data_IF_553046293642
#
_entry.id   IF_553046293642
#
_cell.length_a   1.000
_cell.length_b   1.000
_cell.length_c   1.000
_cell.angle_alpha   90.00
_cell.angle_beta   90.00
_cell.angle_gamma   90.00
#
_symmetry.space_group_name_H-M   'P 1'
#
loop_
_entity.id
_entity.type
_entity.pdbx_description
1 polymer ?
#
# COMPACT_ATOMS: atom_id res chain seq x y z
N UNK A 1 -10.31 26.37 39.55
CA UNK A 1 -10.59 25.27 39.64
C UNK A 1 -10.03 24.37 38.08
N UNK A 2 -9.87 23.19 38.59
CA UNK A 2 -8.98 22.02 37.62
C UNK A 2 -10.52 21.40 37.35
N UNK A 3 -10.35 21.00 35.71
CA UNK A 3 -11.43 20.40 35.11
C UNK A 3 -10.68 19.46 33.62
N UNK A 4 -10.35 18.50 34.09
CA UNK A 4 -9.76 17.56 33.30
C UNK A 4 -10.66 16.59 32.41
N UNK A 5 -10.45 17.01 30.72
CA UNK A 5 -10.40 15.26 30.25
C UNK A 5 -11.62 14.53 29.68
N UNK A 6 -12.21 14.60 28.92
CA UNK A 6 -13.34 13.44 28.00
C UNK A 6 -12.66 13.36 26.54
N UNK A 7 -11.44 12.56 26.67
CA UNK A 7 -11.92 11.08 26.03
C UNK A 7 -12.73 11.12 25.00
N UNK A 8 -12.19 11.68 23.82
CA UNK A 8 -12.50 11.45 22.69
C UNK A 8 -11.94 9.89 21.97
N UNK A 9 -13.00 8.99 23.03
CA UNK A 9 -12.55 7.50 22.16
C UNK A 9 -13.84 6.08 22.25
N UNK A 10 -14.50 5.91 21.57
CA UNK A 10 -14.41 4.77 21.11
C UNK A 10 -14.58 4.43 19.78
N UNK A 11 -13.29 3.50 19.19
CA UNK A 11 -13.44 2.35 17.69
C UNK A 11 -14.81 1.59 17.95
N UNK A 12 -14.78 2.08 16.49
CA UNK A 12 -16.12 1.48 15.19
C UNK A 12 -15.69 -0.26 15.69
N UNK A 13 -16.32 -0.80 16.36
CA UNK A 13 -16.07 -2.19 16.21
C UNK A 13 -17.28 -3.19 15.18
N UNK A 14 -16.27 -3.39 13.93
CA UNK A 14 -16.58 -4.49 13.22
C UNK A 14 -15.85 -5.89 13.47
N UNK A 15 -16.16 -6.54 13.89
CA UNK A 15 -16.57 -8.13 13.92
C UNK A 15 -17.05 -8.89 12.72
N UNK A 16 -16.68 -9.32 12.21
CA UNK A 16 -17.30 -10.21 10.85
C UNK A 16 -16.82 -11.84 10.93
N UNK A 17 -18.00 -11.97 11.68
CA UNK A 17 -17.79 -13.43 11.89
C UNK A 17 -18.61 -14.57 11.12
N UNK A 18 -17.56 -15.41 10.25
CA UNK A 18 -18.02 -16.35 9.17
C UNK A 18 -17.96 -17.41 9.65
N UNK A 19 -18.94 -18.45 9.29
CA UNK A 19 -19.40 -19.90 9.72
C UNK A 19 -18.66 -20.78 9.46
N UNK A 20 -18.75 -21.72 10.71
CA UNK A 20 -18.03 -22.99 9.86
C UNK A 20 -19.06 -24.34 9.41
N UNK A 21 -18.75 -24.53 8.45
CA UNK A 21 -20.29 -25.23 7.91
C UNK A 21 -18.90 -27.25 7.88
N UNK A 22 -19.88 -27.91 8.88
CA UNK A 22 -19.41 -29.29 8.96
C UNK A 22 -20.41 -29.73 7.53
N UNK A 23 -19.62 -30.73 6.73
CA UNK A 23 -20.58 -31.70 6.27
C UNK A 23 -20.40 -32.60 6.85
N UNK A 24 -21.38 -33.17 6.72
CA UNK A 24 -21.54 -34.59 7.23
C UNK A 24 -21.54 -35.70 6.26
N UNK A 25 -20.56 -36.81 6.75
CA UNK A 25 -20.82 -38.25 6.03
C UNK A 25 -21.79 -38.69 5.66
N UNK A 26 -21.86 -39.18 4.04
CA UNK A 26 -22.99 -39.95 3.98
C UNK A 26 -22.55 -40.61 2.28
N UNK A 27 -21.88 -41.85 2.55
CA UNK A 27 -21.31 -42.66 1.56
C UNK A 27 -22.12 -43.60 0.89
N UNK A 28 -22.95 -44.06 -0.25
CA UNK A 28 -23.86 -45.07 -0.75
C UNK A 28 -22.82 -45.88 -0.53
N UNK A 29 -22.90 -47.17 -0.12
CA UNK A 29 -22.73 -49.07 -0.44
C UNK A 29 -22.69 -49.48 -1.58
N UNK A 30 -21.83 -50.28 -2.24
CA UNK A 30 -21.29 -50.67 -3.12
C UNK A 30 -22.78 -52.13 -3.14
N UNK A 31 -23.25 -52.19 -4.00
CA UNK A 31 -24.25 -53.30 -4.29
C UNK A 31 -23.28 -54.44 -5.17
N UNK A 32 -23.46 -55.67 -4.59
CA UNK A 32 -22.54 -57.13 -5.03
C UNK A 32 -22.90 -57.45 -6.30
N UNK A 33 -23.25 -56.69 -7.26
CA UNK A 33 -23.68 -57.28 -8.65
C UNK A 33 -22.34 -57.26 -9.68
N UNK A 34 -21.39 -56.20 -9.89
CA UNK A 34 -20.67 -56.33 -11.00
C UNK A 34 -19.16 -56.74 -10.77
N UNK A 35 -19.42 -58.17 -9.85
CA UNK A 35 -18.33 -59.46 -10.26
C UNK A 35 -19.09 -60.13 -10.77
N UNK A 36 -18.98 -60.25 -12.26
CA UNK A 36 -19.00 -61.50 -12.73
C UNK A 36 -18.86 -60.67 -14.41
N UNK A 37 -17.98 -61.02 -15.15
CA UNK A 37 -17.35 -60.68 -16.42
C UNK A 37 -15.89 -60.46 -16.66
N UNK A 38 -15.54 -60.94 -16.74
CA UNK A 38 -14.44 -61.61 -17.16
C UNK A 38 -13.04 -62.96 -17.27
N UNK A 39 -13.90 -63.84 -18.05
CA UNK A 39 -12.73 -65.02 -18.35
C UNK A 39 -11.84 -64.10 -19.31
N UNK A 40 -10.40 -64.36 -18.72
CA UNK A 40 -9.45 -64.91 -19.30
C UNK A 40 -8.32 -63.76 -18.45
N UNK A 41 -7.34 -65.62 -17.95
CA UNK A 41 -5.49 -65.25 -17.62
C UNK A 41 -5.22 -64.13 -17.76
N UNK A 42 -5.72 -62.86 -16.55
CA UNK A 42 -4.45 -62.12 -15.65
C UNK A 42 -4.35 -62.18 -14.75
N UNK A 43 -3.72 -63.49 -13.75
CA UNK A 43 -3.02 -63.59 -12.53
C UNK A 43 -2.01 -62.38 -12.19
N UNK A 44 -2.52 -61.17 -12.60
CA UNK A 44 -1.21 -59.98 -12.45
C UNK A 44 -0.83 -60.50 -10.79
N UNK A 45 0.56 -60.10 -10.57
CA UNK A 45 0.39 -60.38 -9.23
C UNK A 45 -0.04 -59.42 -8.41
N UNK A 46 -0.10 -59.75 -6.77
CA UNK A 46 -0.48 -58.77 -5.73
C UNK A 46 0.44 -57.20 -5.80
N UNK A 47 1.46 -57.12 -6.42
CA UNK A 47 1.91 -55.53 -6.31
C UNK A 47 1.25 -55.08 -7.77
N UNK A 48 1.51 -55.51 -8.62
CA UNK A 48 0.99 -54.83 -9.77
C UNK A 48 -0.75 -54.59 -9.71
N UNK A 49 -1.66 -55.44 -8.84
CA UNK A 49 -3.19 -54.86 -8.94
C UNK A 49 -2.86 -53.64 -7.66
N UNK A 50 -2.04 -53.88 -7.26
CA UNK A 50 -1.99 -52.45 -6.47
C UNK A 50 -1.11 -51.68 -7.19
N UNK A 51 -0.49 -51.37 -7.79
CA UNK A 51 0.15 -49.93 -8.49
C UNK A 51 -1.25 -49.56 -9.88
N UNK A 52 -2.02 -50.59 -10.22
CA UNK A 52 -3.21 -50.09 -10.91
C UNK A 52 -4.07 -49.91 -10.33
N UNK A 53 -4.54 -50.46 -8.94
CA UNK A 53 -5.55 -49.41 -8.32
C UNK A 53 -4.90 -47.70 -7.85
N UNK A 54 -4.07 -47.80 -7.29
CA UNK A 54 -2.98 -46.16 -7.03
C UNK A 54 -3.63 -45.46 -8.78
N UNK A 55 -2.76 -46.26 -9.92
CA UNK A 55 -3.38 -45.60 -10.94
C UNK A 55 -4.36 -45.04 -11.06
N UNK A 56 -5.34 -45.78 -11.26
CA UNK A 56 -6.93 -45.56 -10.98
C UNK A 56 -7.20 -44.85 -10.12
N UNK A 57 -6.94 -44.60 -8.84
CA UNK A 57 -7.08 -43.31 -8.11
C UNK A 57 -7.05 -41.69 -8.41
N UNK A 58 -5.66 -41.89 -9.08
CA UNK A 58 -5.05 -40.76 -9.35
C UNK A 58 -5.91 -39.68 -10.67
N UNK A 59 -6.31 -40.91 -11.63
CA UNK A 59 -7.17 -40.90 -12.54
C UNK A 59 -8.66 -40.12 -12.23
N UNK A 60 -8.97 -40.94 -11.53
CA UNK A 60 -10.51 -40.45 -10.82
C UNK A 60 -10.51 -38.62 -9.86
N UNK A 61 -9.16 -39.11 -8.97
CA UNK A 61 -8.88 -37.35 -8.64
C UNK A 61 -8.75 -36.41 -9.62
N UNK A 62 -7.61 -36.48 -10.69
CA UNK A 62 -8.07 -35.55 -11.77
C UNK A 62 -9.39 -35.89 -12.46
N UNK A 63 -9.99 -36.51 -12.32
CA UNK A 63 -11.16 -36.04 -13.56
C UNK A 63 -11.99 -35.66 -12.53
N UNK A 64 -12.10 -35.71 -11.11
CA UNK A 64 -12.84 -34.60 -10.32
C UNK A 64 -12.65 -33.40 -9.91
N UNK A 65 -10.84 -33.15 -10.07
CA UNK A 65 -10.51 -31.92 -10.14
C UNK A 65 -11.29 -30.46 -11.34
N UNK A 66 -11.42 -31.93 -12.73
CA UNK A 66 -11.55 -31.19 -14.01
C UNK A 66 -13.35 -31.09 -13.49
N UNK A 67 -13.93 -31.73 -12.95
CA UNK A 67 -15.32 -31.68 -13.36
C UNK A 67 -15.70 -30.47 -11.87
N UNK A 68 -15.08 -30.26 -11.00
CA UNK A 68 -15.12 -29.47 -9.69
C UNK A 68 -15.51 -27.67 -10.20
N UNK A 69 -14.64 -27.40 -11.42
CA UNK A 69 -14.37 -26.40 -12.07
C UNK A 69 -13.02 -25.77 -11.59
N UNK A 70 -11.94 -26.07 -12.87
CA UNK A 70 -10.42 -25.89 -12.92
C UNK A 70 -10.06 -24.57 -11.93
N UNK A 71 -9.30 -24.62 -10.81
CA UNK A 71 -8.70 -23.54 -10.20
C UNK A 71 -8.66 -22.18 -10.74
N UNK A 72 -9.52 -21.05 -10.20
CA UNK A 72 -9.98 -19.91 -11.05
C UNK A 72 -8.27 -19.47 -11.10
N UNK A 73 -7.83 -19.37 -12.56
CA UNK A 73 -7.05 -18.48 -12.87
C UNK A 73 -6.37 -17.56 -12.29
N UNK A 74 -5.72 -17.44 -11.26
CA UNK A 74 -4.96 -16.49 -10.62
C UNK A 74 -4.76 -14.95 -12.16
N UNK A 75 -5.31 -14.07 -11.82
CA UNK A 75 -5.46 -12.74 -12.66
C UNK A 75 -4.02 -12.51 -12.22
N UNK A 76 -3.03 -12.59 -12.11
CA UNK A 76 -1.65 -12.04 -11.72
C UNK A 76 -1.79 -10.87 -12.24
N UNK A 77 -2.78 -9.69 -12.01
CA UNK A 77 -2.21 -8.44 -12.40
C UNK A 77 -1.04 -7.53 -12.86
N UNK A 78 -0.45 -8.00 -13.86
CA UNK A 78 0.73 -7.50 -14.45
C UNK A 78 0.80 -6.44 -13.39
N UNK A 79 2.39 -6.04 -12.72
CA UNK A 79 2.12 -4.20 -12.93
C UNK A 79 2.47 -4.09 -13.90
N UNK A 80 1.96 -2.99 -13.72
CA UNK A 80 1.90 -1.65 -14.50
C UNK A 80 2.96 -1.21 -14.78
N UNK A 81 3.85 -0.89 -15.67
CA UNK A 81 4.87 -0.11 -16.27
C UNK A 81 4.58 1.14 -15.98
N UNK A 82 4.81 2.15 -15.20
CA UNK A 82 5.01 3.18 -14.75
C UNK A 82 5.68 4.42 -15.65
N UNK A 83 5.36 5.27 -16.04
CA UNK A 83 6.03 6.03 -17.44
C UNK A 83 6.99 6.35 -16.45
N UNK A 84 7.99 6.78 -16.89
CA UNK A 84 9.32 7.79 -16.86
C UNK A 84 8.96 8.74 -15.72
N UNK A 85 8.96 9.19 -14.86
CA UNK A 85 8.76 10.41 -14.45
C UNK A 85 10.01 11.59 -14.91
N UNK A 86 9.19 12.41 -15.63
CA UNK A 86 10.04 13.58 -16.58
C UNK A 86 10.88 14.61 -15.01
N UNK A 87 12.07 14.44 -15.18
CA UNK A 87 12.44 15.68 -14.33
C UNK A 87 12.22 16.96 -14.78
N UNK A 88 11.46 17.86 -13.68
CA UNK A 88 11.24 19.10 -13.65
C UNK A 88 12.47 20.02 -13.88
N UNK A 89 12.43 20.93 -15.05
CA UNK A 89 13.27 21.93 -15.22
C UNK A 89 13.46 22.90 -14.08
N UNK A 90 14.75 22.99 -13.86
CA UNK A 90 14.82 24.16 -12.60
C UNK A 90 15.01 25.17 -13.64
N UNK A 91 14.00 26.25 -12.95
CA UNK A 91 13.56 27.48 -13.88
C UNK A 91 14.82 28.30 -13.33
N UNK A 92 15.99 29.22 -13.61
CA UNK A 92 16.81 29.90 -13.01
C UNK A 92 16.61 31.46 -12.78
N UNK A 93 16.63 32.36 -12.25
CA UNK A 93 16.34 33.58 -11.87
C UNK A 93 17.45 34.50 -11.44
N UNK A 94 17.97 35.64 -11.82
CA UNK A 94 18.75 36.47 -11.14
C UNK A 94 18.83 36.39 -9.76
N UNK A 95 20.31 35.91 -9.35
CA UNK A 95 20.59 35.73 -8.06
C UNK A 95 19.96 37.14 -7.12
N UNK A 96 20.35 38.85 -7.96
CA UNK A 96 20.38 39.92 -6.81
C UNK A 96 18.80 39.95 -6.97
N UNK A 97 17.59 39.85 -7.82
CA UNK A 97 16.81 39.97 -7.74
C UNK A 97 15.87 38.95 -6.65
N UNK A 98 16.77 38.42 -6.88
CA UNK A 98 15.75 36.58 -5.67
C UNK A 98 16.47 37.27 -4.48
N UNK A 99 17.74 37.63 -3.88
CA UNK A 99 18.09 38.16 -3.20
C UNK A 99 17.13 39.34 -2.00
N UNK A 100 16.84 40.25 -3.39
CA UNK A 100 15.87 41.24 -2.38
C UNK A 100 14.83 41.10 -2.61
N UNK A 101 14.14 39.89 -3.03
CA UNK A 101 12.39 39.86 -3.34
C UNK A 101 12.30 38.95 -1.80
N UNK A 102 13.28 38.21 -1.36
CA UNK A 102 13.53 37.14 -0.26
C UNK A 102 14.03 37.82 0.97
N UNK A 103 14.44 39.36 1.11
CA UNK A 103 14.45 40.12 1.91
C UNK A 103 13.52 41.27 2.05
N UNK A 104 12.57 41.02 1.00
CA UNK A 104 11.10 42.22 1.16
C UNK A 104 10.34 41.39 1.65
N UNK A 105 10.22 40.29 1.55
CA UNK A 105 9.38 39.10 1.98
C UNK A 105 9.34 39.11 3.92
N UNK A 106 10.82 38.58 4.29
CA UNK A 106 11.07 38.90 5.36
C UNK A 106 10.82 40.30 6.28
N UNK A 107 11.14 41.28 5.83
CA UNK A 107 10.32 42.65 6.28
C UNK A 107 8.92 42.66 6.29
N UNK A 108 8.27 42.48 5.18
CA UNK A 108 6.87 42.20 5.04
C UNK A 108 6.32 41.29 6.22
N UNK A 109 6.70 40.39 6.18
CA UNK A 109 6.13 39.27 7.49
C UNK A 109 6.18 39.78 8.97
N UNK A 110 7.74 40.39 9.30
CA UNK A 110 7.92 41.03 10.69
C UNK A 110 6.78 42.41 10.46
N UNK A 111 7.03 42.51 9.79
CA UNK A 111 5.78 43.87 9.90
C UNK A 111 4.78 43.75 10.10
N UNK A 112 3.85 42.54 9.42
CA UNK A 112 2.61 41.86 10.01
C UNK A 112 2.42 40.99 10.93
N UNK A 113 3.28 40.53 11.38
CA UNK A 113 3.08 39.76 12.82
C UNK A 113 4.02 40.57 14.06
N UNK A 114 4.59 41.75 13.48
CA UNK A 114 4.16 42.90 15.06
C UNK A 114 3.12 43.18 15.69
N UNK A 115 2.18 43.47 14.37
CA UNK A 115 0.70 43.64 14.80
C UNK A 115 0.08 42.68 15.62
N UNK A 116 0.43 41.06 15.05
CA UNK A 116 -0.44 40.32 15.54
C UNK A 116 0.10 39.41 17.57
N UNK A 117 1.32 40.46 17.62
CA UNK A 117 2.11 40.27 18.71
C UNK A 117 2.09 38.58 18.86
N UNK A 118 2.84 37.95 17.85
CA UNK A 118 3.23 36.65 17.79
C UNK A 118 4.74 36.03 18.22
N UNK A 119 5.56 37.64 17.74
CA UNK A 119 6.61 37.41 18.12
C UNK A 119 6.77 39.09 19.65
N UNK A 120 7.85 39.15 20.63
CA UNK A 120 7.50 39.98 21.30
C UNK A 120 8.77 40.92 20.98
N UNK A 121 9.78 40.50 19.88
CA UNK A 121 11.13 41.72 20.11
C UNK A 121 10.97 41.26 18.63
N UNK A 122 11.41 42.53 18.09
CA UNK A 122 11.95 42.63 16.67
C UNK A 122 13.43 41.66 16.18
N UNK A 123 13.67 41.19 17.18
CA UNK A 123 15.13 40.21 16.92
C UNK A 123 14.60 38.59 16.76
N UNK A 124 13.16 38.46 17.19
CA UNK A 124 12.67 36.88 17.43
C UNK A 124 11.95 36.69 16.14
N UNK A 125 11.65 37.40 15.53
CA UNK A 125 11.08 37.30 14.19
C UNK A 125 12.01 37.58 12.97
N UNK A 126 12.91 37.97 13.44
CA UNK A 126 14.56 38.13 12.66
C UNK A 126 14.71 36.76 12.45
N UNK A 127 15.61 36.03 13.66
CA UNK A 127 15.45 35.14 13.97
C UNK A 127 14.81 33.62 13.25
N UNK A 128 13.61 34.01 13.36
CA UNK A 128 12.74 33.06 12.65
C UNK A 128 12.60 33.20 11.03
N UNK A 129 13.02 34.41 10.85
CA UNK A 129 12.77 34.32 9.15
C UNK A 129 14.29 33.81 8.21
N UNK A 130 15.52 34.35 9.41
CA UNK A 130 16.87 33.87 9.03
C UNK A 130 16.65 32.57 8.92
N UNK A 131 16.23 31.74 9.96
CA UNK A 131 16.33 30.30 10.25
C UNK A 131 15.56 29.80 9.18
N UNK A 132 14.85 30.04 8.53
CA UNK A 132 13.77 29.33 7.32
C UNK A 132 14.06 29.99 6.40
N UNK A 133 14.66 30.74 6.10
CA UNK A 133 16.18 31.37 4.60
C UNK A 133 16.98 30.28 4.68
N UNK A 134 17.56 29.83 5.83
CA UNK A 134 18.88 28.83 5.70
C UNK A 134 18.07 27.40 5.65
N UNK A 135 17.43 27.15 6.31
CA UNK A 135 16.96 25.69 5.91
C UNK A 135 16.23 25.68 4.28
N UNK A 136 16.10 26.54 3.57
CA UNK A 136 15.65 26.55 2.41
C UNK A 136 16.91 26.82 1.28
N UNK A 137 18.23 27.72 1.52
CA UNK A 137 19.05 27.36 0.83
C UNK A 137 19.61 25.66 1.10
N UNK A 138 19.70 25.28 2.15
CA UNK A 138 20.09 24.00 2.03
C UNK A 138 19.10 22.93 1.19
N UNK A 139 18.21 23.25 0.74
CA UNK A 139 16.72 22.53 -0.25
C UNK A 139 17.42 22.55 -1.53
N UNK A 140 17.81 24.37 -1.89
CA UNK A 140 17.59 25.37 -2.74
C UNK A 140 18.56 25.63 -3.50
N UNK A 141 19.63 25.62 -4.54
CA UNK A 141 20.74 26.55 -4.80
C UNK A 141 20.15 27.73 -4.94
N UNK A 142 21.20 28.65 -5.31
CA UNK A 142 21.11 30.52 -5.20
C UNK A 142 20.79 30.33 -7.10
N UNK A 143 20.02 31.43 -7.47
CA UNK A 143 19.12 31.31 -8.82
C UNK A 143 17.98 30.87 -9.16
N UNK A 144 17.68 29.55 -7.83
CA UNK A 144 16.40 28.09 -8.46
C UNK A 144 15.40 29.27 -7.91
N UNK A 145 14.32 29.18 -9.08
CA UNK A 145 12.85 29.82 -8.51
C UNK A 145 12.10 29.27 -7.21
N UNK A 146 12.69 28.00 -7.16
CA UNK A 146 12.52 27.41 -5.77
C UNK A 146 12.56 27.59 -4.77
N UNK A 147 13.97 28.32 -4.58
CA UNK A 147 14.34 29.00 -3.13
C UNK A 147 13.21 30.26 -2.35
N UNK A 148 12.82 31.23 -3.69
CA UNK A 148 11.90 31.87 -3.36
C UNK A 148 10.83 31.27 -2.83
N UNK A 149 10.28 30.17 -3.70
CA UNK A 149 9.09 29.77 -3.51
C UNK A 149 8.67 29.44 -2.23
N UNK A 150 9.86 28.94 -1.58
CA UNK A 150 10.06 27.83 -0.57
C UNK A 150 9.76 28.94 1.06
N UNK A 151 10.43 30.04 0.53
CA UNK A 151 10.72 31.23 1.78
C UNK A 151 9.30 32.15 2.02
N UNK A 152 8.65 32.29 0.57
CA UNK A 152 7.37 32.73 0.29
C UNK A 152 6.09 31.43 1.08
N UNK A 153 6.29 30.54 0.92
CA UNK A 153 5.23 28.97 1.70
C UNK A 153 5.58 29.52 2.98
N UNK A 154 6.82 29.00 3.71
CA UNK A 154 7.52 29.44 4.51
C UNK A 154 6.61 30.17 5.79
N UNK A 155 6.64 32.02 5.18
CA UNK A 155 6.10 33.33 5.70
C UNK A 155 4.76 33.34 5.29
N UNK A 156 4.03 32.24 5.04
CA UNK A 156 2.51 32.51 4.68
C UNK A 156 1.48 32.16 6.17
#
# INVERSE_FOLDING_TARGET
MRIFICLSLIFLYSCSQRQIIKRQSTGPTSTFSDIENSNDNNLLSPEEKRRMAVLEYYKKLREQDSKNGGRPKSSYNAPVKKAPVKKQEIKTVDTKDQFVEIEQHSIFYCMDKKTSGQFNTDDECKTYTDNLILKCQNEFDQGDSRLTSCVKSGLR
#
